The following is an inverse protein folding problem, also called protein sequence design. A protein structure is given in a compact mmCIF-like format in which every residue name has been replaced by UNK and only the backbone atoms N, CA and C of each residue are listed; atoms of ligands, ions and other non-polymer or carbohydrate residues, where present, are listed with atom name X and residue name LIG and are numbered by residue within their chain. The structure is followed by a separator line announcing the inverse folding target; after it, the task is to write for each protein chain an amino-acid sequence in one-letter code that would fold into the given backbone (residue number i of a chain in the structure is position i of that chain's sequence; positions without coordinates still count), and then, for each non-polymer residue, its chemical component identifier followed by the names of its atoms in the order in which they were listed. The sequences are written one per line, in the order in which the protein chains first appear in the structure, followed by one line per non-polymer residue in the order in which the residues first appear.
data_IF_440823963976
#
_entry.id   IF_440823963976
#
_cell.length_a   1.000
_cell.length_b   1.000
_cell.length_c   1.000
_cell.angle_alpha   90.00
_cell.angle_beta   90.00
_cell.angle_gamma   90.00
#
_symmetry.space_group_name_H-M   'P 1'
#
loop_
_entity.id
_entity.type
_entity.pdbx_description
1 polymer ?
#
# COMPACT_ATOMS: atom_id res chain seq x y z
N UNK A 1 -16.61 2.33 18.96
CA UNK A 1 -15.76 2.02 17.47
C UNK A 1 -14.50 1.50 17.27
N UNK A 2 -14.02 0.60 16.88
CA UNK A 2 -12.63 -0.48 17.43
C UNK A 2 -12.58 -0.14 15.61
N UNK A 3 -11.15 1.18 15.44
CA UNK A 3 -10.23 0.51 14.72
C UNK A 3 -9.01 -0.14 14.84
N UNK A 4 -8.61 -1.21 14.15
CA UNK A 4 -7.87 -1.82 14.83
C UNK A 4 -6.61 -1.56 13.73
N UNK A 5 -5.22 -1.60 14.06
CA UNK A 5 -4.44 -2.04 13.12
C UNK A 5 -3.94 -2.81 13.22
N UNK A 6 -3.98 -3.81 11.76
CA UNK A 6 -3.74 -5.11 10.89
C UNK A 6 -2.06 -5.24 10.56
N UNK A 7 -1.42 -3.99 10.18
CA UNK A 7 -0.53 -4.48 9.61
C UNK A 7 0.40 -2.87 9.85
N UNK A 8 1.61 -2.80 9.49
CA UNK A 8 2.71 -1.93 9.55
C UNK A 8 3.95 -2.32 8.93
N UNK A 9 4.20 -1.54 7.83
CA UNK A 9 5.43 -1.66 6.89
C UNK A 9 5.82 -0.32 6.87
N UNK A 10 7.31 0.09 6.39
CA UNK A 10 7.93 0.95 6.08
C UNK A 10 8.25 1.26 4.45
N UNK A 11 7.78 1.96 3.53
CA UNK A 11 7.86 2.50 2.18
C UNK A 11 8.14 3.66 2.03
N UNK A 12 8.32 3.61 0.85
CA UNK A 12 8.52 5.08 0.15
C UNK A 12 7.23 5.21 -0.52
N UNK A 13 6.34 6.18 -0.69
CA UNK A 13 5.21 6.39 -1.48
C UNK A 13 5.77 7.09 -2.46
N UNK A 14 4.63 6.43 -3.84
CA UNK A 14 4.97 6.55 -5.07
C UNK A 14 3.40 7.31 -5.64
N UNK A 15 3.33 7.69 -6.44
CA UNK A 15 2.08 8.06 -7.44
C UNK A 15 2.63 7.98 -8.79
N UNK A 16 1.70 7.60 -9.54
CA UNK A 16 2.09 7.33 -11.11
C UNK A 16 1.94 8.62 -11.86
N UNK A 17 2.44 9.87 -12.56
CA UNK A 17 1.86 10.91 -12.95
C UNK A 17 1.73 10.22 -14.23
N UNK A 18 0.21 10.38 -14.77
CA UNK A 18 0.32 9.62 -16.60
C UNK A 18 0.53 11.06 -17.26
N UNK A 19 0.73 11.99 -17.10
CA UNK A 19 0.84 12.87 -17.51
C UNK A 19 1.89 12.92 -19.12
N UNK A 20 3.30 12.31 -17.56
CA UNK A 20 4.31 12.52 -17.67
C UNK A 20 5.21 10.86 -17.59
N UNK A 21 4.19 10.13 -17.54
CA UNK A 21 4.08 8.48 -17.02
C UNK A 21 5.67 7.90 -16.64
N UNK A 22 5.64 9.18 -15.74
CA UNK A 22 6.80 8.77 -14.98
C UNK A 22 5.89 8.54 -13.32
N UNK A 23 6.24 7.82 -12.05
CA UNK A 23 6.43 7.55 -10.63
C UNK A 23 7.58 8.93 -10.32
N UNK A 24 6.25 9.69 -9.49
CA UNK A 24 6.62 10.36 -9.01
C UNK A 24 6.43 10.65 -7.13
N UNK A 25 6.69 10.99 -5.95
CA UNK A 25 6.76 10.48 -4.63
C UNK A 25 5.41 11.57 -4.01
N UNK A 26 4.75 10.88 -3.38
CA UNK A 26 3.83 11.36 -2.90
C UNK A 26 3.68 12.27 -1.74
N UNK A 27 2.61 13.73 -2.02
CA UNK A 27 2.84 14.42 -1.01
C UNK A 27 4.37 15.43 -1.62
N UNK A 28 4.36 15.69 -2.43
CA UNK A 28 5.73 16.33 -3.40
C UNK A 28 7.52 16.22 -3.07
N UNK A 29 7.47 15.35 -1.82
CA UNK A 29 9.36 15.09 -1.65
C UNK A 29 9.23 13.51 -1.41
N UNK A 30 10.28 13.07 -2.06
CA UNK A 30 10.98 11.87 -1.76
C UNK A 30 10.71 11.46 -0.03
N UNK A 31 10.91 10.38 0.27
CA UNK A 31 11.00 9.81 1.88
C UNK A 31 10.67 8.59 1.89
N UNK A 32 10.80 7.67 3.36
CA UNK A 32 10.42 6.58 3.49
C UNK A 32 8.59 7.55 4.21
N UNK A 33 7.69 6.24 3.88
CA UNK A 33 6.50 6.81 4.90
C UNK A 33 6.63 5.10 6.20
N UNK A 34 5.57 5.43 6.90
CA UNK A 34 5.06 4.80 7.73
C UNK A 34 3.86 3.82 7.04
N UNK A 35 3.65 3.00 6.49
CA UNK A 35 2.40 2.46 5.90
C UNK A 35 1.53 1.69 6.91
N UNK A 36 0.12 2.27 7.21
CA UNK A 36 -0.56 1.20 8.25
C UNK A 36 -1.84 1.07 7.55
N UNK A 37 -2.45 -0.50 7.61
CA UNK A 37 -3.86 -0.80 7.25
C UNK A 37 -4.71 -0.79 8.43
N UNK A 38 -5.41 -0.11 8.45
CA UNK A 38 -6.57 -0.30 9.55
C UNK A 38 -7.99 -1.33 9.02
N UNK A 39 -8.80 -1.51 10.04
CA UNK A 39 -9.35 -2.21 10.00
C UNK A 39 -10.54 -1.59 10.75
N UNK A 40 -11.99 -1.25 10.14
CA UNK A 40 -13.03 -0.81 11.02
C UNK A 40 -13.70 -1.95 10.80
N UNK A 41 -13.92 -2.30 12.02
CA UNK A 41 -14.84 -3.94 12.32
C UNK A 41 -16.29 -3.75 12.43
N UNK A 42 -16.99 -2.55 12.47
CA UNK A 42 -18.21 -1.98 12.26
C UNK A 42 -18.77 -2.59 11.13
N UNK A 43 -18.38 -1.82 9.97
CA UNK A 43 -18.54 -2.55 8.58
C UNK A 43 -17.61 -2.51 8.01
N UNK A 44 -17.07 -3.50 8.01
CA UNK A 44 -15.89 -4.43 7.66
C UNK A 44 -15.46 -3.95 6.56
N UNK A 45 -14.39 -2.32 6.83
CA UNK A 45 -14.01 -1.80 5.76
C UNK A 45 -12.26 -1.76 6.27
N UNK A 46 -11.68 -1.29 5.27
CA UNK A 46 -10.08 -1.62 5.03
C UNK A 46 -10.00 -0.20 4.73
N UNK A 47 -8.60 0.41 5.61
CA UNK A 47 -7.96 1.74 4.97
C UNK A 47 -6.69 1.59 5.30
N UNK A 48 -5.81 1.93 4.01
CA UNK A 48 -4.42 2.12 4.03
C UNK A 48 -4.51 3.94 4.34
N UNK A 49 -3.76 4.10 5.28
CA UNK A 49 -2.90 5.17 5.86
C UNK A 49 -1.51 5.31 5.54
N UNK A 50 -0.72 6.60 4.75
CA UNK A 50 0.43 6.28 4.65
C UNK A 50 1.01 7.87 5.61
N UNK A 51 2.03 7.88 6.12
CA UNK A 51 2.42 9.21 6.56
C UNK A 51 4.05 9.18 6.72
N UNK A 52 4.58 10.08 6.04
CA UNK A 52 5.41 10.32 5.93
C UNK A 52 6.80 10.57 7.54
N UNK A 53 7.67 9.80 8.11
CA UNK A 53 8.19 9.61 8.63
C UNK A 53 8.78 10.96 9.35
N UNK A 54 9.54 11.79 8.50
CA UNK A 54 10.16 13.45 8.71
C UNK A 54 9.08 14.23 9.76
N UNK A 55 8.01 14.20 8.76
CA UNK A 55 7.13 15.46 8.62
C UNK A 55 5.89 14.89 9.72
N UNK A 56 5.36 14.01 9.27
CA UNK A 56 4.35 12.81 9.70
C UNK A 56 3.14 12.94 8.66
N UNK A 57 3.67 14.29 7.63
CA UNK A 57 2.40 14.31 6.65
C UNK A 57 1.59 13.13 6.27
N UNK A 58 0.13 13.30 6.09
CA UNK A 58 -0.40 12.08 5.60
C UNK A 58 0.03 12.07 4.10
N UNK A 59 0.69 10.66 3.05
CA UNK A 59 0.47 10.91 1.99
C UNK A 59 -0.19 9.91 1.28
N UNK A 60 -0.82 9.02 2.00
CA UNK A 60 -2.42 8.44 1.67
C UNK A 60 -2.96 7.87 2.54
N UNK A 61 -3.79 8.61 2.38
CA UNK A 61 -5.81 8.13 3.05
C UNK A 61 -6.73 7.60 2.40
N UNK A 62 -6.87 6.64 2.22
CA UNK A 62 -7.94 5.82 1.04
C UNK A 62 -8.84 4.50 1.97
N UNK A 63 -9.52 4.34 1.58
CA UNK A 63 -10.13 3.47 1.59
C UNK A 63 -9.93 2.18 0.64
N UNK A 64 -9.75 0.75 1.17
CA UNK A 64 -9.21 -0.37 0.41
C UNK A 64 -10.94 -1.22 -0.02
N UNK A 65 -11.24 -0.84 -1.46
CA UNK A 65 -12.85 -1.55 -2.07
C UNK A 65 -11.98 -3.33 -1.81
N UNK A 66 -13.43 -3.54 -2.26
CA UNK A 66 -13.19 -4.97 -2.09
C UNK A 66 -13.46 -4.79 -4.08
N UNK A 67 -12.38 -5.74 -4.09
CA UNK A 67 -11.40 -6.36 -5.30
C UNK A 67 -10.28 -5.20 -6.03
N UNK A 68 -9.65 -4.85 -4.97
CA UNK A 68 -8.66 -3.63 -5.03
C UNK A 68 -7.89 -4.90 -5.76
N UNK A 69 -7.43 -4.28 -6.81
CA UNK A 69 -6.37 -4.77 -7.49
C UNK A 69 -4.97 -5.03 -6.98
N UNK A 70 -4.27 -5.48 -6.20
CA UNK A 70 -3.26 -5.49 -5.89
C UNK A 70 -1.59 -6.03 -6.84
N UNK A 71 -0.80 -5.72 -7.21
CA UNK A 71 0.33 -6.04 -8.04
C UNK A 71 1.77 -5.99 -7.36
N UNK A 72 2.31 -7.51 -7.28
CA UNK A 72 3.57 -6.84 -6.90
C UNK A 72 4.65 -6.82 -8.34
N UNK A 73 5.06 -5.91 -8.13
CA UNK A 73 5.87 -5.73 -9.61
C UNK A 73 6.90 -6.09 -9.46
N UNK A 74 7.78 -6.00 -8.21
CA UNK A 74 8.59 -6.44 -7.80
C UNK A 74 8.64 -6.78 -6.14
N UNK A 75 9.60 -7.37 -5.81
CA UNK A 75 9.97 -8.06 -4.20
C UNK A 75 10.07 -7.10 -3.55
N UNK A 76 10.28 -5.53 -3.87
CA UNK A 76 10.23 -4.54 -2.98
C UNK A 76 9.52 -3.48 -3.21
N UNK A 77 8.86 -3.58 -4.50
CA UNK A 77 7.89 -2.58 -5.78
C UNK A 77 6.77 -3.18 -5.60
N UNK A 78 5.49 -2.76 -4.98
CA UNK A 78 3.79 -3.09 -4.45
C UNK A 78 3.47 -1.99 -5.33
N UNK A 79 2.08 -2.29 -6.37
CA UNK A 79 1.26 -1.18 -6.62
C UNK A 79 -0.07 -1.70 -6.81
N UNK A 80 -1.13 -0.58 -6.97
CA UNK A 80 -2.13 -0.93 -7.01
C UNK A 80 -2.80 0.27 -7.45
N UNK A 81 -4.03 0.02 -8.40
CA UNK A 81 -4.78 1.41 -8.88
C UNK A 81 -6.18 1.54 -8.29
N UNK A 82 -6.49 2.96 -7.75
CA UNK A 82 -7.77 3.42 -7.59
C UNK A 82 -8.56 3.82 -8.76
N UNK A 83 -9.30 4.23 -8.84
CA UNK A 83 -10.36 5.17 -9.66
C UNK A 83 -10.21 6.16 -10.26
N UNK A 84 -9.02 6.91 -9.78
CA UNK A 84 -8.49 8.43 -10.31
C UNK A 84 -6.70 8.09 -9.92
N UNK A 85 -6.08 7.14 -9.56
CA UNK A 85 -4.47 6.90 -9.54
C UNK A 85 -4.07 5.96 -8.97
N UNK A 86 -3.04 6.10 -9.65
CA UNK A 86 -2.01 4.70 -9.70
C UNK A 86 -1.16 5.09 -8.38
N UNK A 87 -1.06 3.89 -7.58
CA UNK A 87 0.32 4.15 -5.81
C UNK A 87 0.71 2.93 -6.41
N UNK A 88 1.78 3.68 -5.63
CA UNK A 88 3.08 2.66 -5.58
C UNK A 88 4.34 2.35 -3.74
N UNK A 89 4.36 1.48 -3.55
CA UNK A 89 5.29 1.56 -2.65
C UNK A 89 6.38 0.77 -2.67
N UNK A 90 7.67 1.84 -2.57
CA UNK A 90 9.07 1.09 -2.99
C UNK A 90 9.78 0.68 -1.23
N UNK A 91 9.34 -0.59 -0.85
CA UNK A 91 9.90 -1.25 0.58
C UNK A 91 12.10 -1.02 0.83
N UNK A 92 11.78 -0.54 1.55
CA UNK A 92 13.06 -0.26 2.01
C UNK A 92 14.44 -1.88 2.02
N UNK A 93 13.34 -3.14 2.00
CA UNK A 93 14.03 -4.47 2.50
C UNK A 93 12.63 -5.29 1.83
N UNK A 94 13.13 -6.67 2.00
CA UNK A 94 11.94 -7.89 1.65
C UNK A 94 11.19 -7.73 2.81
N UNK A 95 11.41 -7.69 3.55
CA UNK A 95 11.13 -7.87 4.97
C UNK A 95 10.23 -7.15 5.55
N UNK A 96 10.23 -5.45 4.76
CA UNK A 96 8.96 -4.43 4.77
C UNK A 96 8.07 -5.02 4.19
N UNK A 97 8.67 -5.30 2.93
CA UNK A 97 7.69 -5.87 1.79
C UNK A 97 6.80 -6.77 2.47
N UNK A 98 7.46 -7.68 2.64
CA UNK A 98 6.91 -9.12 3.43
C UNK A 98 5.17 -8.88 3.65
N UNK A 99 4.44 -8.78 2.67
CA UNK A 99 2.94 -8.88 3.24
C UNK A 99 2.26 -9.66 4.05
N UNK A 100 3.19 -10.91 4.33
CA UNK A 100 3.30 -11.81 5.42
C UNK A 100 3.03 -11.49 6.59
N UNK A 101 3.06 -10.00 6.80
CA UNK A 101 2.46 -9.64 8.24
C UNK A 101 0.98 -9.15 7.68
N UNK A 102 0.35 -8.45 7.19
CA UNK A 102 -1.13 -8.77 6.67
C UNK A 102 -1.52 -9.68 6.12
N UNK A 103 -0.69 -10.88 5.94
CA UNK A 103 -2.11 -11.90 5.05
C UNK A 103 -3.06 -11.99 6.20
N UNK A 104 -2.37 -12.63 7.66
CA UNK A 104 -2.91 -13.42 8.57
C UNK A 104 -4.38 -11.78 9.14
N UNK A 105 -4.07 -10.47 8.50
CA UNK A 105 -5.15 -9.76 8.59
C UNK A 105 -6.93 -9.43 7.25
N UNK A 106 -6.86 -10.86 7.23
CA UNK A 106 -8.25 -11.44 6.79
C UNK A 106 -8.83 -10.31 5.47
N UNK A 107 -7.68 -9.78 4.68
CA UNK A 107 -8.02 -8.78 3.67
C UNK A 107 -8.31 -9.28 2.76
N UNK A 108 -9.87 -10.17 2.71
CA UNK A 108 -10.41 -10.99 1.72
C UNK A 108 -11.03 -10.15 0.66
N UNK A 109 -10.62 -8.82 0.58
CA UNK A 109 -11.44 -7.20 0.29
C UNK A 109 -10.57 -7.50 -0.80
N UNK A 110 -8.94 -7.71 -0.94
CA UNK A 110 -7.50 -7.41 -2.26
C UNK A 110 -8.05 -8.27 -2.80
N UNK A 111 -7.70 -8.32 -4.04
CA UNK A 111 -7.59 -9.56 -5.29
C UNK A 111 -5.73 -9.08 -5.36
N UNK A 112 -5.10 -10.19 -4.94
CA UNK A 112 -3.60 -10.10 -5.22
C UNK A 112 -3.46 -10.91 -6.97
N UNK A 113 -3.42 -9.69 -7.67
CA UNK A 113 -3.08 -10.05 -9.18
C UNK A 113 -1.63 -9.84 -9.18
N UNK A 114 -1.00 -10.87 -8.68
CA UNK A 114 0.73 -11.24 -9.10
C UNK A 114 0.91 -12.35 -10.11
N UNK A 115 1.55 -12.07 -10.83
CA UNK A 115 1.81 -13.24 -11.93
C UNK A 115 2.68 -14.87 -11.00
N UNK A 116 1.71 -15.59 -10.78
CA UNK A 116 2.95 -16.80 -10.15
C UNK A 116 4.07 -17.76 -11.15
N UNK A 117 4.50 -16.98 -11.53
CA UNK A 117 5.29 -17.48 -12.53
C UNK A 117 6.67 -17.34 -11.87
N UNK A 118 7.02 -18.17 -11.61
CA UNK A 118 8.44 -18.66 -10.98
C UNK A 118 9.16 -18.52 -9.98
N UNK A 119 8.93 -19.97 -9.01
CA UNK A 119 9.57 -20.23 -8.09
C UNK A 119 9.62 -21.53 -8.87
N UNK A 120 11.40 -21.88 -9.24
CA UNK A 120 12.01 -22.96 -9.13
C UNK A 120 12.27 -23.25 -7.90
#
# INVERSE_FOLDING_TARGET
IAENINCQARAAVMVYDDANKKWVPAGGSAGFSRVRIYHHTGNNMFRVVSRKIQDHQVVINRAVPKGLKYNQATQTFHQWWDARQVYGLNFGSKEDASVRKCRDARLRSVEFTGNGANIA
#
